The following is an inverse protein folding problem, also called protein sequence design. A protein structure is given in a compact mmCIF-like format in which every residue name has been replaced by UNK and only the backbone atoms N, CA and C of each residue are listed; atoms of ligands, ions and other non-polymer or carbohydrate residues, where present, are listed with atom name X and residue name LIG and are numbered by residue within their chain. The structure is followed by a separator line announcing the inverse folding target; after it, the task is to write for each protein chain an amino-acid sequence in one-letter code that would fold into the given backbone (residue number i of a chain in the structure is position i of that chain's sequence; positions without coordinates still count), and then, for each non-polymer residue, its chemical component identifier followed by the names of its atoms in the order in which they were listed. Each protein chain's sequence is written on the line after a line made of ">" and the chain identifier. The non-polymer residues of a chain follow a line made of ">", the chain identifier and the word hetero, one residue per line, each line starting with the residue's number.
data_IF_856618439585
#
_entry.id   IF_856618439585
#
_cell.length_a   1.000
_cell.length_b   1.000
_cell.length_c   1.000
_cell.angle_alpha   90.00
_cell.angle_beta   90.00
_cell.angle_gamma   90.00
#
_symmetry.space_group_name_H-M   'P 1'
#
loop_
_entity.id
_entity.type
_entity.pdbx_description
1 polymer ?
#
# COMPACT_ATOMS: atom_id res chain seq x y z
N UNK A 1 -33.69 -75.49 3.25
CA UNK A 1 -33.66 -73.96 4.39
C UNK A 1 -32.57 -73.58 4.63
N UNK A 2 -31.50 -73.90 4.63
CA UNK A 2 -30.23 -73.48 4.80
C UNK A 2 -29.50 -72.55 4.49
N UNK A 3 -29.85 -72.59 2.69
CA UNK A 3 -29.52 -71.27 1.67
C UNK A 3 -30.20 -69.92 2.13
N UNK A 4 -31.18 -69.85 2.25
CA UNK A 4 -31.91 -68.79 2.47
C UNK A 4 -31.39 -67.73 3.79
N UNK A 5 -30.68 -69.17 4.36
CA UNK A 5 -30.51 -68.25 6.08
C UNK A 5 -28.93 -67.50 6.13
N UNK A 6 -28.25 -67.49 4.91
CA UNK A 6 -27.06 -67.47 4.90
C UNK A 6 -27.28 -65.86 4.12
N UNK A 7 -28.41 -65.69 3.21
CA UNK A 7 -28.12 -65.00 2.25
C UNK A 7 -28.92 -63.45 2.84
N UNK A 8 -29.62 -63.79 3.78
CA UNK A 8 -30.33 -62.94 4.79
C UNK A 8 -29.10 -62.42 5.51
N UNK A 9 -28.22 -63.22 6.34
CA UNK A 9 -27.33 -62.91 6.82
C UNK A 9 -26.10 -61.70 5.98
N UNK A 10 -26.16 -62.15 4.91
CA UNK A 10 -24.49 -61.56 4.21
C UNK A 10 -25.38 -59.86 3.56
N UNK A 11 -27.00 -60.28 3.37
CA UNK A 11 -27.44 -58.84 2.94
C UNK A 11 -27.51 -57.58 4.81
N UNK A 12 -27.81 -58.14 5.57
CA UNK A 12 -27.71 -57.56 6.78
C UNK A 12 -26.47 -56.72 7.18
N UNK A 13 -25.37 -57.86 6.94
CA UNK A 13 -23.81 -57.11 6.94
C UNK A 13 -23.74 -56.27 5.65
N UNK A 14 -24.23 -56.02 4.69
CA UNK A 14 -23.90 -55.16 3.73
C UNK A 14 -24.81 -53.86 3.69
N UNK A 15 -26.07 -54.41 4.59
CA UNK A 15 -26.49 -52.65 5.23
C UNK A 15 -26.06 -52.15 5.99
N UNK A 16 -25.25 -52.58 7.20
CA UNK A 16 -24.28 -52.40 8.49
C UNK A 16 -22.79 -51.52 7.75
N UNK A 17 -22.65 -51.77 6.48
CA UNK A 17 -21.62 -50.79 6.51
C UNK A 17 -22.07 -49.93 5.39
N UNK A 18 -22.84 -49.82 4.80
CA UNK A 18 -23.74 -48.16 3.78
C UNK A 18 -24.01 -47.41 5.04
N UNK A 19 -24.57 -47.78 6.24
CA UNK A 19 -24.77 -46.66 7.22
C UNK A 19 -23.54 -45.72 8.15
N UNK A 20 -22.43 -46.24 8.12
CA UNK A 20 -21.34 -45.79 9.03
C UNK A 20 -20.39 -44.59 8.06
N UNK A 21 -20.27 -44.13 7.04
CA UNK A 21 -20.03 -42.73 6.31
C UNK A 21 -20.39 -41.71 5.80
N UNK A 22 -21.43 -41.43 6.65
CA UNK A 22 -21.73 -39.77 6.04
C UNK A 22 -21.65 -38.58 6.74
N UNK A 23 -21.31 -38.91 8.12
CA UNK A 23 -21.26 -37.93 9.12
C UNK A 23 -19.39 -37.64 8.80
N UNK A 24 -18.72 -38.02 8.30
CA UNK A 24 -16.92 -38.48 8.61
C UNK A 24 -16.67 -37.27 7.17
N UNK A 25 -16.91 -37.29 6.26
CA UNK A 25 -17.06 -36.53 5.20
C UNK A 25 -17.23 -34.40 4.65
N UNK A 26 -18.08 -34.30 6.01
CA UNK A 26 -18.18 -33.12 5.70
C UNK A 26 -16.70 -32.44 6.65
N UNK A 27 -16.50 -31.94 5.87
CA UNK A 27 -15.28 -30.74 6.19
C UNK A 27 -15.81 -29.79 7.34
N UNK A 28 -15.53 -30.07 8.40
CA UNK A 28 -16.12 -28.75 9.62
C UNK A 28 -15.50 -27.79 9.38
N UNK A 29 -16.27 -26.74 8.35
CA UNK A 29 -15.58 -25.73 8.28
C UNK A 29 -14.95 -24.93 9.60
N UNK A 30 -14.06 -25.55 10.02
CA UNK A 30 -13.54 -24.56 11.20
C UNK A 30 -12.67 -23.11 10.50
N UNK A 31 -13.88 -22.21 10.66
CA UNK A 31 -13.51 -20.75 10.48
C UNK A 31 -12.19 -20.69 11.78
N UNK A 32 -11.22 -21.03 11.02
CA UNK A 32 -9.96 -20.94 11.83
C UNK A 32 -9.56 -19.34 11.83
N UNK A 33 -10.21 -18.32 11.93
CA UNK A 33 -9.76 -17.31 12.06
C UNK A 33 -8.70 -17.07 13.13
N UNK A 34 -7.60 -16.48 13.40
CA UNK A 34 -6.71 -16.71 14.48
C UNK A 34 -6.86 -14.89 14.88
N UNK A 35 -7.35 -15.04 16.32
CA UNK A 35 -7.33 -13.79 16.99
C UNK A 35 -5.92 -13.22 16.99
N UNK A 36 -6.47 -11.97 16.15
CA UNK A 36 -5.27 -10.81 16.75
C UNK A 36 -4.41 -10.12 17.89
N UNK A 37 -3.53 -10.11 18.03
CA UNK A 37 -2.58 -10.33 19.18
C UNK A 37 -3.82 -8.56 19.81
N UNK A 38 -4.52 -8.13 19.27
CA UNK A 38 -5.18 -6.96 20.19
C UNK A 38 -6.70 -7.82 20.90
N UNK A 39 -7.12 -9.04 19.87
CA UNK A 39 -8.40 -9.96 20.18
C UNK A 39 -7.88 -10.70 21.35
N UNK A 40 -6.90 -10.96 21.41
CA UNK A 40 -6.27 -12.12 22.38
C UNK A 40 -5.77 -11.64 23.77
N UNK A 41 -5.45 -10.17 23.80
CA UNK A 41 -5.23 -9.47 25.13
C UNK A 41 -5.19 -7.94 24.80
N UNK A 42 -6.02 -7.08 24.98
CA UNK A 42 -6.51 -5.84 24.36
C UNK A 42 -5.59 -4.83 25.44
N UNK A 43 -5.42 -5.24 26.69
CA UNK A 43 -4.81 -4.28 27.20
C UNK A 43 -3.25 -4.08 27.21
N UNK A 44 -2.62 -5.61 26.90
CA UNK A 44 -1.00 -5.71 26.86
C UNK A 44 -0.89 -5.50 25.39
N UNK A 45 -1.47 -5.71 24.73
CA UNK A 45 -1.90 -4.62 23.33
C UNK A 45 -1.40 -3.35 23.24
N UNK A 46 -2.19 -2.75 24.12
CA UNK A 46 -2.14 -1.37 24.23
C UNK A 46 -1.20 -0.58 25.16
N UNK A 47 -0.74 -1.33 25.60
CA UNK A 47 0.48 -1.30 26.99
C UNK A 47 1.86 -1.37 25.35
N UNK A 48 1.61 -2.42 24.78
CA UNK A 48 2.39 -2.52 24.06
C UNK A 48 2.38 -1.55 22.58
N UNK A 49 1.45 -0.65 22.59
CA UNK A 49 1.37 0.13 21.20
C UNK A 49 1.48 1.83 22.05
N UNK A 50 1.65 1.80 23.31
CA UNK A 50 2.34 2.96 24.00
C UNK A 50 3.51 3.17 23.98
N UNK A 51 4.27 1.84 24.15
CA UNK A 51 5.54 1.64 23.93
C UNK A 51 6.59 1.86 23.02
N UNK A 52 5.62 1.49 21.59
CA UNK A 52 6.00 1.63 20.72
C UNK A 52 5.82 3.07 20.26
N UNK A 53 5.11 3.74 20.62
CA UNK A 53 4.74 5.42 20.18
C UNK A 53 5.95 6.02 20.92
N UNK A 54 6.15 5.79 22.43
CA UNK A 54 7.40 6.11 23.06
C UNK A 54 8.38 6.35 22.58
N UNK A 55 8.79 5.07 22.10
CA UNK A 55 10.08 4.63 21.39
C UNK A 55 9.88 4.97 20.29
N UNK A 56 9.26 5.82 19.26
CA UNK A 56 9.38 6.07 18.15
C UNK A 56 9.38 7.91 18.42
N UNK A 57 9.00 8.03 19.33
CA UNK A 57 9.17 9.74 20.22
C UNK A 57 10.77 9.87 20.77
N UNK A 58 11.66 8.91 20.79
CA UNK A 58 12.84 9.25 21.28
C UNK A 58 13.75 8.93 20.21
N UNK A 59 15.48 8.82 20.37
CA UNK A 59 16.45 9.08 19.42
C UNK A 59 16.61 7.49 19.28
N UNK A 60 16.68 7.24 17.82
CA UNK A 60 16.66 5.95 17.27
C UNK A 60 17.11 5.78 15.52
N UNK A 61 17.22 4.81 15.30
CA UNK A 61 17.30 4.72 14.12
C UNK A 61 16.24 4.45 13.16
N UNK A 62 15.77 5.40 12.26
CA UNK A 62 14.87 5.36 11.48
C UNK A 62 14.13 4.43 10.64
N UNK A 63 12.65 3.52 10.78
CA UNK A 63 12.54 2.90 9.74
C UNK A 63 11.61 2.95 8.80
N UNK A 64 12.24 3.31 7.31
CA UNK A 64 11.19 3.85 6.41
C UNK A 64 11.40 3.17 5.62
N UNK A 65 9.25 2.32 4.89
CA UNK A 65 8.90 1.53 4.50
C UNK A 65 8.23 1.87 3.07
N UNK A 66 8.32 1.30 2.01
CA UNK A 66 7.39 1.82 1.09
C UNK A 66 6.71 1.40 0.26
N UNK A 67 5.37 1.25 0.12
CA UNK A 67 4.14 0.81 -0.51
C UNK A 67 3.74 1.31 -1.63
N UNK A 68 3.25 0.35 -2.29
CA UNK A 68 2.15 0.54 -3.99
C UNK A 68 0.78 0.85 -3.27
N UNK A 69 0.29 2.05 -3.09
CA UNK A 69 -1.34 2.05 -2.97
C UNK A 69 -2.13 1.66 -4.24
N UNK A 70 -3.36 1.57 -3.89
CA UNK A 70 -3.98 1.60 -4.70
C UNK A 70 -5.54 1.86 -5.14
N UNK A 71 -6.06 2.07 -5.90
CA UNK A 71 -7.37 2.66 -6.74
C UNK A 71 -8.57 1.39 -6.20
N UNK A 72 -8.27 0.40 -6.25
CA UNK A 72 -9.60 -0.88 -6.25
C UNK A 72 -9.26 -1.13 -4.41
N UNK A 73 -10.23 -1.69 -4.20
CA UNK A 73 -10.58 -2.45 -2.74
C UNK A 73 -9.20 -3.06 -2.51
N UNK A 74 -8.44 -2.80 -1.42
CA UNK A 74 -7.66 -3.91 -1.27
C UNK A 74 -8.08 -5.01 -0.63
N UNK A 75 -7.52 -6.31 -1.71
CA UNK A 75 -7.85 -7.58 -1.91
C UNK A 75 -6.60 -8.37 -0.38
N UNK A 76 -5.53 -7.95 -0.22
CA UNK A 76 -4.48 -8.50 0.43
C UNK A 76 -3.59 -7.37 1.75
N UNK A 77 -3.33 -8.17 2.52
CA UNK A 77 -2.55 -7.17 3.84
C UNK A 77 -1.56 -6.57 3.16
N UNK A 78 -0.50 -6.41 2.40
CA UNK A 78 0.65 -6.06 2.18
C UNK A 78 -0.23 -4.31 1.05
N UNK A 79 -1.37 -4.53 0.94
CA UNK A 79 -2.26 -2.88 0.33
C UNK A 79 -2.59 -2.28 1.48
N UNK A 80 -2.67 -2.85 2.65
CA UNK A 80 -3.27 -2.01 3.99
C UNK A 80 -1.75 -1.22 4.82
N UNK A 81 -1.83 0.03 5.06
CA UNK A 81 -1.00 0.80 5.73
C UNK A 81 -0.94 0.34 7.04
N UNK A 82 -2.02 -0.31 7.65
CA UNK A 82 -1.97 -0.75 9.48
C UNK A 82 -1.55 -1.97 9.43
N UNK A 83 -1.20 -2.31 8.25
CA UNK A 83 -1.32 -3.79 8.22
C UNK A 83 0.68 -3.96 8.06
N UNK A 84 1.43 -2.71 7.61
CA UNK A 84 2.86 -2.81 7.83
C UNK A 84 3.07 -2.89 8.95
N UNK A 85 4.74 -3.20 9.21
CA UNK A 85 5.09 -3.67 10.85
C UNK A 85 5.44 -2.40 11.85
N UNK A 86 5.30 -2.57 13.16
CA UNK A 86 4.65 -1.67 14.01
C UNK A 86 5.79 -0.82 14.37
N UNK A 87 7.24 -1.19 13.61
CA UNK A 87 8.52 -0.54 14.37
C UNK A 87 8.52 0.17 13.12
N UNK A 88 7.77 0.27 11.74
CA UNK A 88 8.06 1.26 11.14
C UNK A 88 7.64 2.67 11.67
N UNK A 89 9.00 3.67 11.26
CA UNK A 89 8.24 5.38 11.73
C UNK A 89 8.13 6.05 10.33
N UNK A 90 7.55 5.52 9.27
CA UNK A 90 7.55 6.00 8.11
C UNK A 90 6.85 5.20 7.26
N UNK A 91 5.55 5.41 6.83
CA UNK A 91 5.46 4.68 5.38
C UNK A 91 5.45 5.36 4.34
N UNK A 92 6.03 5.21 3.02
CA UNK A 92 5.95 5.76 1.77
C UNK A 92 4.93 5.40 0.77
N UNK A 93 3.57 5.81 0.71
CA UNK A 93 3.02 5.13 -0.01
C UNK A 93 2.97 5.75 -1.55
N UNK A 94 2.93 4.91 -2.47
CA UNK A 94 3.16 5.49 -4.27
C UNK A 94 2.03 5.72 -4.62
N UNK A 95 1.44 6.86 -4.97
CA UNK A 95 0.06 6.58 -5.79
C UNK A 95 0.04 7.38 -7.14
N UNK A 96 -0.19 6.02 -8.37
CA UNK A 96 -0.38 6.20 -8.91
C UNK A 96 -1.56 7.25 -9.80
N UNK A 97 -2.62 6.61 -9.50
CA UNK A 97 -3.78 7.71 -10.11
C UNK A 97 -4.90 8.03 -8.81
N UNK A 98 -5.30 7.31 -8.17
CA UNK A 98 -6.23 7.28 -6.65
C UNK A 98 -5.41 6.59 -5.96
N UNK A 99 -6.35 6.98 -4.36
CA UNK A 99 -6.13 6.05 -3.23
C UNK A 99 -7.62 5.34 -2.86
N UNK A 100 -7.89 4.21 -2.70
CA UNK A 100 -8.77 3.87 -2.20
C UNK A 100 -9.55 4.49 -0.98
N UNK A 101 -10.64 4.92 -0.24
CA UNK A 101 -11.21 5.00 0.66
C UNK A 101 -10.64 4.05 2.12
N UNK A 102 -10.91 2.79 2.03
CA UNK A 102 -10.33 1.94 3.15
C UNK A 102 -8.87 2.54 2.87
N UNK A 103 -7.99 2.55 2.53
CA UNK A 103 -6.55 3.01 2.64
C UNK A 103 -6.39 4.42 3.13
N UNK A 104 -6.92 5.47 2.44
CA UNK A 104 -7.15 7.08 2.88
C UNK A 104 -7.43 6.83 4.32
N UNK A 105 -8.28 6.27 4.81
CA UNK A 105 -9.06 5.89 6.25
C UNK A 105 -8.09 5.66 7.31
N UNK A 106 -6.87 4.48 6.66
CA UNK A 106 -5.58 4.33 7.31
C UNK A 106 -4.95 5.08 7.41
N UNK A 107 -4.23 5.99 7.17
CA UNK A 107 -3.74 7.38 6.62
C UNK A 107 -3.45 7.98 8.45
N UNK A 108 -4.85 8.44 8.76
CA UNK A 108 -4.36 8.81 10.54
C UNK A 108 -4.74 7.78 11.37
N UNK A 109 -5.70 6.92 11.22
CA UNK A 109 -5.37 5.54 12.16
C UNK A 109 -3.87 5.23 12.43
N UNK A 110 -3.19 4.97 11.73
CA UNK A 110 -1.92 3.96 11.83
C UNK A 110 -1.07 5.23 12.46
N UNK A 111 -1.09 6.76 12.29
CA UNK A 111 -0.70 7.52 13.32
C UNK A 111 -0.65 7.53 14.76
N UNK A 112 -2.17 7.72 15.02
CA UNK A 112 -2.68 7.37 16.38
C UNK A 112 -2.74 6.58 16.98
N UNK A 113 -3.01 5.59 16.20
CA UNK A 113 -2.67 4.08 16.85
C UNK A 113 -0.90 3.15 17.43
N UNK A 114 -0.41 3.79 16.38
CA UNK A 114 0.78 3.00 15.53
C UNK A 114 2.32 4.48 16.46
N UNK A 115 1.94 5.75 15.78
CA UNK A 115 2.53 6.64 15.77
C UNK A 115 3.79 6.50 14.72
N UNK A 116 3.09 5.80 13.34
CA UNK A 116 3.81 6.02 12.27
C UNK A 116 3.24 6.97 11.52
N UNK A 117 3.77 8.08 10.96
CA UNK A 117 3.59 8.95 9.90
C UNK A 117 4.03 7.95 8.67
N UNK A 118 2.83 8.53 7.68
CA UNK A 118 2.98 8.90 5.85
C UNK A 118 3.15 9.45 5.27
N UNK A 119 3.74 9.58 3.89
CA UNK A 119 4.50 10.43 3.67
C UNK A 119 4.22 9.46 1.84
N UNK A 120 3.49 10.92 1.44
CA UNK A 120 3.72 10.35 -0.49
C UNK A 120 4.28 10.38 -0.67
N UNK A 121 4.24 9.85 -1.65
CA UNK A 121 6.05 9.71 -2.70
C UNK A 121 5.69 10.00 -4.04
N UNK A 122 6.55 11.01 -4.10
CA UNK A 122 6.87 12.11 -5.62
C UNK A 122 8.15 11.23 -5.68
N UNK A 123 7.76 10.52 -7.44
CA UNK A 123 8.75 10.21 -8.13
C UNK A 123 9.26 11.03 -8.59
N UNK A 124 10.55 11.30 -9.16
CA UNK A 124 11.05 11.83 -10.55
C UNK A 124 11.06 11.05 -11.48
N UNK A 125 11.80 9.93 -11.30
CA UNK A 125 11.85 8.94 -12.84
C UNK A 125 10.46 8.56 -13.51
N UNK A 126 9.36 8.44 -12.42
CA UNK A 126 7.86 8.23 -12.99
C UNK A 126 7.19 9.68 -13.95
N UNK A 127 7.78 11.19 -13.36
CA UNK A 127 7.55 11.80 -14.34
C UNK A 127 8.24 12.19 -15.44
N UNK A 128 9.84 11.72 -15.28
CA UNK A 128 10.83 11.70 -16.45
C UNK A 128 10.40 10.54 -17.48
N UNK A 129 9.81 9.37 -17.15
CA UNK A 129 9.30 8.31 -17.97
C UNK A 129 7.84 8.67 -19.10
N UNK A 130 7.31 9.39 -18.29
CA UNK A 130 5.54 9.98 -18.93
C UNK A 130 6.48 11.60 -20.30
N UNK A 131 7.47 11.80 -19.84
CA UNK A 131 7.78 13.02 -20.48
C UNK A 131 8.55 12.73 -21.91
N UNK A 132 9.08 11.22 -21.02
CA UNK A 132 9.62 10.81 -22.85
C UNK A 132 8.84 9.89 -23.53
N UNK A 133 7.56 9.36 -23.14
CA UNK A 133 6.96 8.34 -23.64
C UNK A 133 6.32 10.08 -24.58
N UNK A 134 5.93 11.19 -24.48
CA UNK A 134 5.56 12.73 -25.23
C UNK A 134 6.10 12.28 -26.34
N UNK A 135 7.67 12.37 -25.85
CA UNK A 135 8.65 12.98 -27.10
C UNK A 135 9.10 11.35 -28.13
N UNK A 136 8.80 10.17 -27.33
CA UNK A 136 8.54 9.22 -28.33
C UNK A 136 7.03 9.59 -29.43
N UNK A 137 6.20 9.67 -28.87
CA UNK A 137 5.01 10.27 -29.59
C UNK A 137 4.86 11.61 -30.90
N UNK A 138 5.76 12.35 -30.56
CA UNK A 138 6.19 13.31 -31.25
C UNK A 138 6.84 12.83 -32.11
N UNK A 139 8.08 11.99 -32.09
CA UNK A 139 9.11 11.65 -33.03
C UNK A 139 8.28 10.32 -34.04
N UNK A 140 7.44 9.90 -33.27
CA UNK A 140 6.31 8.75 -34.34
C UNK A 140 5.55 9.82 -35.31
N UNK A 141 5.30 10.69 -34.45
CA UNK A 141 4.44 11.78 -35.66
C UNK A 141 5.22 12.75 -36.75
N UNK A 142 6.77 12.64 -36.58
CA UNK A 142 7.42 13.62 -37.42
C UNK A 142 7.51 14.93 -37.01
N UNK A 143 7.23 15.27 -35.50
CA UNK A 143 6.74 16.58 -34.75
C UNK A 143 8.54 16.89 -34.25
N UNK A 144 8.85 18.25 -33.99
CA UNK A 144 10.07 18.62 -33.44
C UNK A 144 10.02 18.14 -31.74
N UNK A 145 11.12 17.48 -31.46
CA UNK A 145 11.28 17.62 -30.16
C UNK A 145 10.63 18.62 -29.27
N UNK A 146 10.03 18.65 -27.86
CA UNK A 146 9.77 19.58 -26.83
C UNK A 146 10.66 20.29 -26.47
N UNK A 147 10.32 21.50 -26.13
CA UNK A 147 11.10 22.71 -26.09
C UNK A 147 11.74 22.55 -24.25
N UNK A 148 12.46 22.94 -23.72
CA UNK A 148 12.91 23.32 -22.38
C UNK A 148 11.71 24.28 -21.16
N UNK A 149 11.06 24.71 -22.18
CA UNK A 149 9.85 25.88 -21.52
C UNK A 149 8.82 24.63 -21.28
N UNK A 150 8.08 23.80 -22.40
CA UNK A 150 7.53 22.44 -22.38
C UNK A 150 7.96 21.88 -21.29
N UNK A 151 9.23 21.44 -21.12
CA UNK A 151 9.71 20.44 -20.24
C UNK A 151 9.30 20.81 -18.70
N UNK A 152 9.37 22.42 -19.00
CA UNK A 152 9.64 23.00 -17.12
C UNK A 152 7.96 22.71 -16.85
N UNK A 153 7.16 22.93 -17.70
CA UNK A 153 5.81 23.27 -17.89
C UNK A 153 5.41 22.02 -17.51
N UNK A 154 5.41 20.83 -18.01
CA UNK A 154 5.30 19.70 -17.86
C UNK A 154 5.42 19.11 -16.00
N UNK A 155 6.44 19.23 -16.26
CA UNK A 155 7.08 18.58 -15.26
C UNK A 155 6.93 19.27 -13.50
N UNK A 156 6.85 20.77 -13.59
CA UNK A 156 5.74 21.67 -12.81
C UNK A 156 4.78 20.55 -12.47
N UNK A 157 3.85 20.82 -13.64
CA UNK A 157 2.00 20.05 -13.83
C UNK A 157 2.70 18.69 -12.83
N UNK A 158 3.68 17.76 -13.30
CA UNK A 158 3.19 16.45 -12.67
C UNK A 158 3.62 16.93 -11.22
N UNK A 159 4.68 17.31 -11.11
CA UNK A 159 5.06 17.42 -9.66
C UNK A 159 4.19 17.83 -8.68
N UNK A 160 3.49 19.13 -8.85
CA UNK A 160 2.26 19.56 -8.34
C UNK A 160 1.42 18.72 -7.84
N UNK A 161 0.98 17.67 -9.03
CA UNK A 161 -0.27 16.87 -9.34
C UNK A 161 0.21 16.04 -8.19
N UNK A 162 1.06 15.02 -8.01
CA UNK A 162 1.75 14.34 -7.28
C UNK A 162 1.86 15.01 -5.84
N UNK A 163 2.49 16.38 -5.01
CA UNK A 163 2.31 17.13 -4.27
C UNK A 163 1.19 17.00 -3.77
N UNK A 164 0.04 17.55 -4.48
CA UNK A 164 -1.25 17.78 -3.71
C UNK A 164 -1.98 16.26 -3.20
N UNK A 165 -1.36 15.23 -3.53
CA UNK A 165 -1.74 14.53 -2.73
C UNK A 165 -1.98 13.82 -1.22
N UNK A 166 -0.60 14.70 -1.32
CA UNK A 166 -0.20 14.93 0.32
C UNK A 166 -1.51 15.38 1.32
N UNK A 167 -1.74 16.51 0.82
CA UNK A 167 -2.98 17.52 1.54
C UNK A 167 -4.41 16.77 1.12
N UNK A 168 -4.59 16.32 0.16
CA UNK A 168 -5.91 15.47 -0.62
C UNK A 168 -6.55 14.35 0.83
N UNK A 169 -5.06 13.63 1.04
CA UNK A 169 -5.01 12.15 2.19
C UNK A 169 -5.02 12.64 3.23
N UNK A 170 -4.59 14.14 3.44
CA UNK A 170 -4.13 14.03 4.94
C UNK A 170 -2.46 13.37 5.04
N UNK A 171 -1.51 13.34 4.29
CA UNK A 171 -0.33 12.71 4.65
C UNK A 171 0.82 13.75 5.54
N UNK A 172 1.36 13.22 6.56
CA UNK A 172 2.52 14.28 7.19
C UNK A 172 3.47 14.45 6.96
N UNK A 173 3.95 14.19 5.71
CA UNK A 173 4.38 15.27 4.35
C UNK A 173 5.03 14.04 3.16
N UNK A 174 5.77 14.47 2.63
CA UNK A 174 6.54 13.65 1.41
C UNK A 174 7.82 13.21 0.97
N UNK A 175 8.02 12.07 0.61
CA UNK A 175 9.16 11.49 0.15
C UNK A 175 9.59 11.73 -1.21
N UNK A 176 10.62 11.78 -1.41
CA UNK A 176 11.02 12.36 -2.64
C UNK A 176 11.90 11.43 -3.15
N UNK A 177 12.25 10.56 -4.31
CA UNK A 177 12.66 9.76 -5.26
C UNK A 177 13.35 11.03 -6.39
N UNK A 178 14.62 11.02 -6.36
CA UNK A 178 15.65 11.78 -7.60
C UNK A 178 16.64 11.51 -7.83
N UNK A 179 16.43 11.08 -9.35
CA UNK A 179 17.63 10.56 -9.99
C UNK A 179 17.98 12.17 -11.53
N UNK A 180 19.21 13.19 -10.65
CA UNK A 180 18.76 13.94 -11.58
C UNK A 180 20.21 14.07 -12.68
N UNK A 181 20.55 14.44 -13.40
CA UNK A 181 21.32 15.03 -14.70
C UNK A 181 21.71 16.51 -14.35
N UNK A 182 22.97 16.82 -15.15
CA UNK A 182 23.20 18.31 -14.23
C UNK A 182 22.95 19.81 -15.43
N UNK A 183 22.60 18.95 -17.04
CA UNK A 183 22.81 20.10 -17.92
C UNK A 183 21.28 19.67 -18.78
N UNK A 184 21.61 21.25 -19.83
CA UNK A 184 20.39 21.64 -20.66
C UNK A 184 18.96 21.00 -19.98
N UNK A 185 17.83 20.71 -20.73
CA UNK A 185 16.41 20.40 -20.66
C UNK A 185 16.24 19.23 -18.97
N UNK A 186 17.48 18.52 -18.90
CA UNK A 186 17.34 17.39 -17.41
C UNK A 186 17.94 18.59 -16.86
N UNK A 187 18.29 19.89 -16.64
CA UNK A 187 18.73 20.92 -15.82
C UNK A 187 17.00 21.83 -15.31
N UNK A 188 16.43 22.14 -16.48
CA UNK A 188 15.04 22.67 -16.25
C UNK A 188 14.17 21.60 -15.91
N UNK A 189 14.19 20.36 -15.83
CA UNK A 189 13.47 19.66 -15.46
C UNK A 189 13.04 18.97 -14.13
N UNK A 190 14.93 19.52 -13.34
CA UNK A 190 15.04 19.07 -12.19
C UNK A 190 14.89 20.50 -11.31
N UNK A 191 15.15 21.46 -11.69
CA UNK A 191 14.30 23.20 -11.44
C UNK A 191 12.51 23.14 -11.00
N UNK A 192 12.13 22.67 -12.13
CA UNK A 192 10.40 22.94 -11.85
C UNK A 192 10.10 21.72 -10.66
N UNK A 193 10.67 20.59 -10.58
CA UNK A 193 10.45 19.62 -9.60
C UNK A 193 10.74 20.34 -8.57
N UNK A 194 12.30 20.98 -8.16
CA UNK A 194 12.44 21.86 -6.61
C UNK A 194 12.20 22.72 -6.50
N UNK A 195 11.48 24.08 -7.15
CA UNK A 195 10.42 24.63 -6.93
C UNK A 195 9.20 24.19 -6.71
N UNK A 196 8.40 23.56 -6.71
CA UNK A 196 7.19 22.78 -6.54
C UNK A 196 7.27 22.43 -4.95
N UNK A 197 8.60 21.63 -4.88
CA UNK A 197 8.73 20.98 -3.35
C UNK A 197 9.00 22.40 -2.68
N UNK A 198 9.42 23.41 -3.15
CA UNK A 198 9.80 24.41 -2.39
C UNK A 198 8.68 25.22 -2.07
N UNK A 199 7.75 25.68 -2.71
CA UNK A 199 6.02 26.42 -2.79
C UNK A 199 5.56 25.02 -1.86
N UNK A 200 5.68 23.86 -1.88
CA UNK A 200 4.87 22.90 -0.69
C UNK A 200 5.58 23.57 0.36
N UNK A 201 6.62 23.44 0.62
CA UNK A 201 6.83 23.33 2.00
C UNK A 201 7.05 24.89 2.17
N UNK A 202 6.90 25.59 1.84
CA UNK A 202 6.71 27.40 2.23
C UNK A 202 5.12 27.45 2.48
N UNK A 203 4.11 26.26 1.90
CA UNK A 203 3.05 26.59 1.99
C UNK A 203 2.57 25.78 3.14
N UNK A 204 3.14 24.56 3.82
CA UNK A 204 2.85 23.80 5.02
C UNK A 204 4.66 23.24 5.46
N UNK A 205 4.87 24.36 6.40
CA UNK A 205 6.26 23.92 6.82
C UNK A 205 6.51 23.31 8.03
N UNK A 206 5.20 22.40 8.68
CA UNK A 206 5.06 21.17 9.56
C UNK A 206 5.29 19.97 8.55
N UNK A 207 5.30 20.21 7.29
CA UNK A 207 5.30 18.52 6.64
C UNK A 207 6.70 18.38 5.82
#
# INVERSE_FOLDING_TARGET
>A
MKIFKNISIMASAAVMLLCGCSEWTQPENLNFRPLTPEEKDPAGYAEYLAAIREYKASEHNVMILTMEGTSEYPSSQNQHIMAMPDSADYVCVKIEDNLHEVIAAEIPAVLEKKGTKTLVYVDYAVIDAAWTALEDKRADNGEAPGTEEEASVFFKKQAEAQIALCNQYGFGGIMVSFQGTKTGIASVKQTALFDALKAFHEANPEK
#
